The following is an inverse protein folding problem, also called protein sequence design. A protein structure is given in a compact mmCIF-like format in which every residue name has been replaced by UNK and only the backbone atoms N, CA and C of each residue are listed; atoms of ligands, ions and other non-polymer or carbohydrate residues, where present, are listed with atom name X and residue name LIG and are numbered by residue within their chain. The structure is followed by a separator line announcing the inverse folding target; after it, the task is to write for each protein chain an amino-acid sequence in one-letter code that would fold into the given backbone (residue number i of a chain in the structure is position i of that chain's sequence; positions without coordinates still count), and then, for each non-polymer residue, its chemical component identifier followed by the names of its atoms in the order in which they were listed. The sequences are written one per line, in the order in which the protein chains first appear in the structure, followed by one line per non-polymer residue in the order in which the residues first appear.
data_IF_169191416137
#
_entry.id   IF_169191416137
#
_cell.length_a   1.000
_cell.length_b   1.000
_cell.length_c   1.000
_cell.angle_alpha   90.00
_cell.angle_beta   90.00
_cell.angle_gamma   90.00
#
_symmetry.space_group_name_H-M   'P 1'
#
loop_
_entity.id
_entity.type
_entity.pdbx_description
1 polymer ?
#
# COMPACT_ATOMS: atom_id res chain seq x y z
N UNK A 1 2.07 -41.89 -19.35
CA UNK A 1 4.05 -41.01 -18.70
C UNK A 1 3.65 -39.95 -19.08
N UNK A 2 3.49 -39.81 -17.41
CA UNK A 2 3.24 -38.25 -16.66
C UNK A 2 4.61 -36.81 -17.28
N UNK A 3 4.38 -36.09 -17.78
CA UNK A 3 4.77 -35.35 -18.86
C UNK A 3 4.69 -34.14 -17.70
N UNK A 4 6.14 -33.92 -17.04
CA UNK A 4 6.15 -32.56 -15.65
C UNK A 4 6.06 -31.36 -16.74
N UNK A 5 5.40 -30.57 -15.77
CA UNK A 5 5.29 -28.82 -16.82
C UNK A 5 6.62 -28.66 -16.02
N UNK A 6 7.86 -28.34 -17.15
CA UNK A 6 9.18 -27.81 -17.44
C UNK A 6 8.65 -26.01 -16.58
N UNK A 7 8.72 -25.64 -15.32
CA UNK A 7 8.26 -24.54 -15.16
C UNK A 7 9.51 -23.67 -15.99
N UNK A 8 8.71 -22.78 -16.86
CA UNK A 8 10.25 -22.04 -17.77
C UNK A 8 11.07 -20.88 -16.77
N UNK A 9 12.19 -21.14 -16.85
CA UNK A 9 13.37 -20.49 -16.13
C UNK A 9 12.95 -18.71 -15.93
N UNK A 10 12.32 -17.93 -16.68
CA UNK A 10 11.30 -16.84 -17.12
C UNK A 10 10.05 -16.69 -15.98
N UNK A 11 9.52 -17.66 -15.75
CA UNK A 11 8.33 -17.99 -14.48
C UNK A 11 8.93 -17.93 -13.09
N UNK A 12 10.07 -18.56 -12.96
CA UNK A 12 11.16 -18.80 -11.63
C UNK A 12 11.84 -17.17 -11.63
N UNK A 13 11.85 -16.55 -12.29
CA UNK A 13 12.90 -15.37 -12.15
C UNK A 13 12.03 -14.46 -12.16
N UNK A 14 10.66 -14.24 -12.92
CA UNK A 14 9.30 -13.67 -12.77
C UNK A 14 8.66 -13.69 -11.26
N UNK A 15 8.59 -14.96 -10.45
CA UNK A 15 8.38 -15.17 -9.58
C UNK A 15 9.46 -13.89 -8.34
N UNK A 16 10.08 -14.61 -8.01
CA UNK A 16 11.35 -13.96 -7.25
C UNK A 16 11.66 -12.56 -7.29
N UNK A 17 11.69 -11.67 -8.68
CA UNK A 17 10.78 -10.29 -8.77
C UNK A 17 9.88 -10.07 -7.97
N UNK A 18 8.74 -10.54 -8.04
CA UNK A 18 7.73 -10.46 -7.64
C UNK A 18 7.98 -10.60 -5.49
N UNK A 19 8.80 -11.53 -5.21
CA UNK A 19 8.52 -11.78 -3.81
C UNK A 19 9.56 -10.68 -3.22
N UNK A 20 10.24 -10.61 -4.06
CA UNK A 20 11.38 -9.61 -3.32
C UNK A 20 10.86 -7.93 -3.56
N UNK A 21 10.31 -7.70 -4.49
CA UNK A 21 9.14 -6.52 -4.39
C UNK A 21 8.10 -5.83 -4.11
N UNK A 22 7.55 -7.42 -3.15
CA UNK A 22 6.03 -7.87 -2.32
C UNK A 22 7.25 -7.14 -1.14
N UNK A 23 8.00 -7.14 -0.80
CA UNK A 23 8.82 -6.77 0.33
C UNK A 23 9.11 -5.72 0.77
N UNK A 24 9.25 -5.44 -0.24
CA UNK A 24 9.15 -3.28 -0.51
C UNK A 24 8.34 -2.92 -0.33
N UNK A 25 6.90 -3.36 -0.92
CA UNK A 25 5.94 -2.59 -1.01
C UNK A 25 4.73 -2.64 0.33
N UNK A 26 5.33 -4.13 0.97
CA UNK A 26 4.78 -4.03 2.16
C UNK A 26 5.76 -3.29 3.63
N UNK A 27 7.08 -3.32 3.39
CA UNK A 27 7.68 -2.31 4.30
C UNK A 27 6.87 -0.91 4.09
N UNK A 28 7.08 -0.15 2.82
CA UNK A 28 6.09 1.41 2.82
C UNK A 28 4.68 1.29 2.97
N UNK A 29 4.08 0.40 3.28
CA UNK A 29 2.67 -0.25 4.24
C UNK A 29 2.66 0.47 5.28
N UNK A 30 3.86 -0.70 5.65
CA UNK A 30 3.61 -0.62 7.43
C UNK A 30 4.18 0.96 7.75
N UNK A 31 5.34 1.32 7.25
CA UNK A 31 5.63 2.65 7.43
C UNK A 31 4.70 3.71 7.07
N UNK A 32 3.90 3.81 6.32
CA UNK A 32 2.45 4.46 6.00
C UNK A 32 1.71 4.43 7.27
N UNK A 33 1.19 3.00 7.14
CA UNK A 33 0.32 3.16 8.60
C UNK A 33 1.13 3.52 9.96
N UNK A 34 2.07 3.24 10.03
CA UNK A 34 2.81 3.63 11.26
C UNK A 34 2.92 5.42 11.56
N UNK A 35 3.02 6.00 10.49
CA UNK A 35 3.25 7.93 10.33
C UNK A 35 1.69 7.95 10.10
N UNK A 36 0.68 7.16 9.74
CA UNK A 36 -0.73 7.82 9.77
C UNK A 36 -1.21 7.59 11.22
N UNK A 37 -0.72 6.57 12.11
CA UNK A 37 -1.15 6.39 13.17
C UNK A 37 -0.96 7.16 13.97
N UNK A 38 0.49 7.56 13.87
CA UNK A 38 1.26 9.10 14.61
C UNK A 38 0.46 9.82 14.01
N UNK A 39 -0.32 10.51 13.49
CA UNK A 39 -0.85 11.85 12.28
C UNK A 39 -2.10 11.92 13.62
N UNK A 40 -2.71 10.79 13.46
CA UNK A 40 -3.88 10.54 13.81
C UNK A 40 -4.04 10.50 15.42
N UNK A 41 -2.87 10.11 15.94
CA UNK A 41 -2.40 10.12 17.56
C UNK A 41 -2.73 11.93 17.73
N UNK A 42 -1.71 12.24 17.48
CA UNK A 42 -1.36 14.02 17.18
C UNK A 42 -2.68 14.84 17.30
N UNK A 43 -3.51 14.33 16.41
CA UNK A 43 -5.04 15.04 15.94
C UNK A 43 -6.42 14.72 17.05
N UNK A 44 -6.06 13.49 18.05
CA UNK A 44 -6.70 13.07 18.82
C UNK A 44 -6.27 14.12 19.74
N UNK A 45 -5.21 13.96 20.16
CA UNK A 45 -4.23 15.00 21.60
C UNK A 45 -4.78 16.19 21.26
N UNK A 46 -4.64 16.89 19.88
CA UNK A 46 -4.90 18.43 19.91
C UNK A 46 -6.55 18.18 19.83
N UNK A 47 -7.68 17.45 19.46
CA UNK A 47 -9.08 17.79 19.58
C UNK A 47 -9.50 17.27 20.72
N UNK A 48 -9.02 16.52 21.95
CA UNK A 48 -9.65 16.03 22.86
C UNK A 48 -8.85 16.27 24.18
N UNK A 49 -7.41 16.59 24.03
CA UNK A 49 -6.82 16.79 25.44
C UNK A 49 -5.98 17.91 25.64
N UNK A 50 -5.98 18.75 24.18
CA UNK A 50 -6.29 20.37 24.32
C UNK A 50 -7.16 21.20 24.17
N UNK A 51 -8.61 20.57 23.84
CA UNK A 51 -9.46 21.28 23.28
C UNK A 51 -9.66 22.42 22.55
N UNK A 52 -8.26 22.19 21.68
CA UNK A 52 -8.19 22.97 20.39
C UNK A 52 -9.17 23.14 19.78
N UNK A 53 -9.86 22.03 19.43
CA UNK A 53 -11.17 22.16 18.31
C UNK A 53 -12.03 21.36 19.15
N UNK A 54 -13.37 21.69 19.07
CA UNK A 54 -15.25 21.14 19.23
C UNK A 54 -15.04 19.53 18.82
N UNK A 55 -15.47 18.73 19.59
CA UNK A 55 -15.22 17.85 19.31
C UNK A 55 -15.77 16.62 18.66
N UNK A 56 -17.30 17.61 18.21
CA UNK A 56 -17.59 17.22 17.14
C UNK A 56 -17.15 17.53 15.51
N UNK A 57 -16.69 18.65 15.22
CA UNK A 57 -15.59 18.92 14.39
C UNK A 57 -14.32 18.04 14.49
N UNK A 58 -13.55 18.13 15.62
CA UNK A 58 -12.49 16.89 15.59
C UNK A 58 -12.52 15.46 15.09
N UNK A 59 -13.66 14.92 15.15
CA UNK A 59 -14.08 13.63 15.07
C UNK A 59 -14.56 13.41 13.47
N UNK A 60 -15.26 14.86 12.51
CA UNK A 60 -15.17 14.73 11.46
C UNK A 60 -13.85 15.03 10.54
N UNK A 61 -12.85 15.63 11.30
CA UNK A 61 -11.14 15.74 10.73
C UNK A 61 -10.73 14.34 10.87
N UNK A 62 -10.62 13.20 12.17
CA UNK A 62 -10.15 12.17 11.95
C UNK A 62 -10.37 11.52 10.85
N UNK A 63 -12.26 11.64 10.68
CA UNK A 63 -12.45 10.85 9.79
C UNK A 63 -11.79 10.96 8.07
N UNK A 64 -11.72 12.36 7.93
CA UNK A 64 -11.56 13.04 6.76
C UNK A 64 -9.72 12.56 6.70
N UNK A 65 -9.01 12.74 8.25
CA UNK A 65 -7.59 12.10 7.64
C UNK A 65 -6.93 10.67 7.21
N UNK A 66 -8.25 9.91 7.85
CA UNK A 66 -8.07 8.55 7.57
C UNK A 66 -8.55 8.15 5.98
N UNK A 67 -9.74 8.31 5.97
CA UNK A 67 -10.06 8.84 4.24
C UNK A 67 -9.02 8.94 2.97
N UNK A 68 -8.38 10.20 3.42
CA UNK A 68 -7.33 10.44 2.84
C UNK A 68 -6.22 9.65 2.82
N UNK A 69 -5.57 9.02 3.63
CA UNK A 69 -4.77 8.21 3.96
C UNK A 69 -5.55 7.03 3.49
N UNK A 70 -5.93 6.18 3.34
CA UNK A 70 -6.76 4.87 3.09
C UNK A 70 -6.50 5.25 1.65
N UNK A 71 -7.08 6.45 1.43
CA UNK A 71 -7.55 6.57 0.11
C UNK A 71 -6.16 6.48 -1.31
N UNK A 72 -5.23 7.41 -0.77
CA UNK A 72 -3.76 7.25 -0.83
C UNK A 72 -3.39 6.23 -1.52
N UNK A 73 -3.49 5.39 -0.03
CA UNK A 73 -2.90 3.74 -0.19
C UNK A 73 -3.49 2.95 -0.95
N UNK A 74 -4.57 2.97 -1.06
CA UNK A 74 -5.22 2.37 -2.15
C UNK A 74 -5.05 2.72 -3.78
N UNK A 75 -4.83 4.00 -4.23
CA UNK A 75 -4.52 4.52 -5.47
C UNK A 75 -2.86 4.16 -5.38
N UNK A 76 -2.62 4.03 -4.43
CA UNK A 76 -1.02 3.80 -4.59
C UNK A 76 -1.02 2.36 -4.98
N UNK A 77 -1.51 1.16 -4.28
CA UNK A 77 -1.43 -0.31 -4.38
C UNK A 77 -1.69 -0.42 -6.00
N UNK A 78 -3.17 0.04 -6.47
CA UNK A 78 -3.82 0.16 -7.40
C UNK A 78 -2.70 0.64 -8.83
N UNK A 79 -1.95 1.58 -8.77
CA UNK A 79 -0.91 2.15 -9.48
C UNK A 79 0.29 1.45 -9.74
N UNK A 80 0.43 0.89 -8.33
CA UNK A 80 1.90 0.13 -8.83
C UNK A 80 1.56 -1.49 -9.26
N UNK A 81 0.13 -1.64 -9.33
CA UNK A 81 0.28 -2.89 -10.07
C UNK A 81 -0.60 -2.89 -10.98
N UNK A 82 -0.99 -1.57 -11.22
CA UNK A 82 -1.28 -1.15 -13.32
C UNK A 82 0.09 -1.02 -14.00
N UNK A 83 1.29 -1.02 -13.08
CA UNK A 83 2.55 -0.88 -14.08
C UNK A 83 3.03 -1.66 -14.34
N UNK A 84 3.10 -2.54 -12.93
CA UNK A 84 3.88 -4.22 -12.98
C UNK A 84 2.94 -5.19 -14.08
N UNK A 85 1.40 -4.85 -14.91
CA UNK A 85 0.90 -5.67 -15.66
C UNK A 85 1.55 -5.03 -17.05
N UNK A 86 2.02 -3.86 -17.49
CA UNK A 86 2.43 -3.49 -18.19
C UNK A 86 3.75 -3.89 -18.91
N UNK A 87 5.35 -4.33 -17.70
CA UNK A 87 6.25 -4.81 -17.70
C UNK A 87 6.58 -6.33 -18.15
N UNK A 88 5.29 -6.94 -17.64
CA UNK A 88 5.13 -8.17 -17.65
C UNK A 88 4.39 -8.67 -19.40
N UNK A 89 4.03 -7.75 -20.22
CA UNK A 89 3.03 -8.22 -21.04
C UNK A 89 4.19 -7.22 -22.16
N UNK A 90 5.30 -6.78 -22.34
CA UNK A 90 6.17 -5.98 -22.95
C UNK A 90 7.38 -7.34 -22.81
N UNK A 91 7.40 -7.76 -21.93
CA UNK A 91 8.79 -9.08 -21.54
C UNK A 91 7.78 -10.50 -22.16
N UNK A 92 7.23 -10.84 -22.11
CA UNK A 92 6.50 -11.93 -22.92
C UNK A 92 5.78 -11.92 -24.26
N UNK A 93 5.94 -10.85 -24.77
CA UNK A 93 5.24 -10.29 -26.35
C UNK A 93 6.36 -10.56 -27.46
N UNK A 94 7.76 -10.99 -27.23
CA UNK A 94 8.99 -11.30 -28.01
C UNK A 94 9.00 -12.66 -28.26
#
# INVERSE_FOLDING_TARGET
MSQHPHGSPASTRAEELRRTQQKRQQRALIGFAVAEGFVLAIAVIVVYVLQLVEPVVGVWLLVAIALVGGGLLSTYIVTSMRRHQRELTALTGD
#
